data_IF_268132550357
#
_entry.id   IF_268132550357
#
_cell.length_a   1.000
_cell.length_b   1.000
_cell.length_c   1.000
_cell.angle_alpha   90.00
_cell.angle_beta   90.00
_cell.angle_gamma   90.00
#
_symmetry.space_group_name_H-M   'P 1'
#
loop_
_entity.id
_entity.type
_entity.pdbx_description
1 polymer ?
#
# COMPACT_ATOMS: atom_id res chain seq x y z
N UNK A 1 4.65 25.50 -8.16
CA UNK A 1 3.67 26.15 -9.08
C UNK A 1 2.97 27.56 -8.72
N UNK A 2 3.08 28.41 -9.83
CA UNK A 2 2.53 29.58 -9.81
C UNK A 2 1.08 29.65 -9.48
N UNK A 3 0.75 29.16 -8.52
CA UNK A 3 -0.86 29.34 -8.12
C UNK A 3 -1.28 30.40 -7.64
N UNK A 4 -2.42 31.13 -7.64
CA UNK A 4 -2.81 32.49 -7.63
C UNK A 4 -3.32 32.46 -5.84
N UNK A 5 -3.75 31.51 -5.39
CA UNK A 5 -4.15 31.06 -4.37
C UNK A 5 -3.53 30.16 -3.14
N UNK A 6 -2.78 31.46 -2.22
CA UNK A 6 -2.38 30.89 -1.25
C UNK A 6 -2.09 29.35 -0.91
N UNK A 7 -3.52 29.14 -0.32
CA UNK A 7 -3.86 28.14 0.41
C UNK A 7 -3.36 26.35 -0.34
N UNK A 8 -3.55 26.53 -1.98
CA UNK A 8 -3.04 25.50 -2.71
C UNK A 8 -1.40 25.77 -3.00
N UNK A 9 -0.87 27.00 -3.04
CA UNK A 9 0.83 26.91 -2.48
C UNK A 9 1.25 26.44 -1.73
N UNK A 10 0.32 26.01 -0.05
CA UNK A 10 0.72 24.96 0.60
C UNK A 10 0.47 23.56 0.83
N UNK A 11 -1.00 23.34 -0.13
CA UNK A 11 -1.86 22.04 -0.17
C UNK A 11 -1.01 21.19 -1.27
N UNK A 12 -0.57 21.92 -2.27
CA UNK A 12 0.21 20.53 -3.50
C UNK A 12 1.61 20.32 -2.66
N UNK A 13 2.69 20.98 -2.45
CA UNK A 13 3.67 20.49 -1.54
C UNK A 13 3.10 19.17 -0.49
N UNK A 14 2.52 19.45 0.29
CA UNK A 14 2.09 18.54 1.52
C UNK A 14 1.52 17.46 1.27
N UNK A 15 0.70 17.62 -0.50
CA UNK A 15 0.00 16.17 -0.56
C UNK A 15 1.02 15.59 -1.22
N UNK A 16 1.82 16.50 -1.65
CA UNK A 16 3.37 16.01 -2.74
C UNK A 16 4.09 14.63 -1.71
N UNK A 17 4.46 15.67 -0.42
CA UNK A 17 5.17 15.32 0.96
C UNK A 17 4.37 13.84 1.09
N UNK A 18 3.41 13.87 1.63
CA UNK A 18 1.97 12.72 2.13
C UNK A 18 2.70 11.47 1.01
N UNK A 19 2.56 11.98 -0.31
CA UNK A 19 2.89 10.93 -1.45
C UNK A 19 3.70 10.22 -1.24
N UNK A 20 4.94 11.10 -1.08
CA UNK A 20 6.61 10.99 -0.78
C UNK A 20 7.04 9.68 0.28
N UNK A 21 5.91 10.41 1.34
CA UNK A 21 5.65 9.67 2.80
C UNK A 21 5.35 7.93 2.88
N UNK A 22 4.07 8.01 1.65
CA UNK A 22 3.55 6.78 1.15
C UNK A 22 4.31 5.91 0.69
N UNK A 23 5.15 6.41 -0.45
CA UNK A 23 6.02 5.44 -1.26
C UNK A 23 7.20 4.89 -0.51
N UNK A 24 7.57 5.98 1.17
CA UNK A 24 8.67 5.55 1.82
C UNK A 24 8.44 4.15 2.77
N UNK A 25 7.37 4.58 3.56
CA UNK A 25 6.35 3.57 4.10
C UNK A 25 6.19 2.05 2.98
N UNK A 26 5.30 2.19 1.65
CA UNK A 26 5.38 0.90 0.94
C UNK A 26 6.77 0.37 1.01
N UNK A 27 7.84 1.20 0.59
CA UNK A 27 8.99 0.75 0.23
C UNK A 27 9.67 -0.21 1.77
N UNK A 28 9.78 0.51 3.24
CA UNK A 28 10.03 -0.35 4.36
C UNK A 28 8.82 -1.61 4.35
N UNK A 29 8.04 -1.46 3.72
CA UNK A 29 7.16 -2.65 4.22
C UNK A 29 7.86 -3.68 2.97
N UNK A 30 7.82 -3.98 2.21
CA UNK A 30 8.45 -4.26 1.25
C UNK A 30 9.75 -5.12 1.97
N UNK A 31 10.66 -4.34 2.25
CA UNK A 31 12.32 -4.62 2.97
C UNK A 31 11.86 -5.76 4.12
N UNK A 32 10.55 -5.14 4.90
CA UNK A 32 9.85 -6.01 6.02
C UNK A 32 9.85 -7.41 5.30
N UNK A 33 8.91 -7.49 4.49
CA UNK A 33 8.35 -8.51 3.94
C UNK A 33 9.40 -9.95 3.38
N UNK A 34 10.13 -8.23 2.49
CA UNK A 34 11.58 -10.23 1.37
C UNK A 34 12.08 -10.00 2.97
N UNK A 35 12.98 -9.29 3.69
CA UNK A 35 13.65 -9.17 4.56
C UNK A 35 13.64 -10.44 5.78
N UNK A 36 12.23 -10.54 6.41
CA UNK A 36 11.60 -11.40 6.85
C UNK A 36 11.44 -12.89 6.53
N UNK A 37 10.59 -12.39 5.64
CA UNK A 37 10.15 -13.95 4.92
C UNK A 37 11.17 -14.92 4.18
N UNK A 38 12.20 -14.19 3.40
CA UNK A 38 12.74 -14.54 2.77
C UNK A 38 14.65 -14.90 2.66
N UNK A 39 15.11 -13.40 3.82
CA UNK A 39 15.96 -14.01 4.50
C UNK A 39 16.69 -14.55 6.15
N UNK A 40 14.94 -14.60 6.55
CA UNK A 40 14.98 -15.29 8.12
C UNK A 40 14.89 -16.35 7.50
N UNK A 41 15.26 -16.95 9.22
CA UNK A 41 15.23 -18.28 9.23
C UNK A 41 13.77 -19.21 9.54
N UNK A 42 13.17 -20.03 9.30
CA UNK A 42 12.13 -21.07 8.93
C UNK A 42 11.43 -21.31 10.38
N UNK A 43 10.25 -20.61 10.75
CA UNK A 43 9.85 -20.79 11.96
C UNK A 43 8.92 -21.97 12.07
N UNK A 44 8.68 -22.51 11.36
CA UNK A 44 8.09 -23.76 10.96
C UNK A 44 7.91 -24.56 10.02
N UNK A 45 7.54 -25.78 10.46
CA UNK A 45 8.20 -27.19 9.26
C UNK A 45 7.73 -26.95 7.70
N UNK A 46 6.73 -25.70 7.83
CA UNK A 46 5.90 -26.03 6.29
C UNK A 46 6.80 -24.71 5.76
N UNK A 47 7.83 -23.80 6.12
CA UNK A 47 8.55 -23.17 5.91
C UNK A 47 9.89 -23.78 5.60
N UNK A 48 10.22 -24.58 6.24
CA UNK A 48 12.14 -25.71 6.40
C UNK A 48 11.55 -26.22 5.47
N UNK A 49 10.54 -27.09 4.62
CA UNK A 49 9.96 -27.69 3.68
C UNK A 49 9.66 -27.18 2.63
N UNK A 50 9.80 -25.91 2.51
CA UNK A 50 9.19 -25.27 1.51
C UNK A 50 10.05 -25.61 0.41
N UNK A 51 9.31 -25.74 -0.89
CA UNK A 51 10.13 -26.30 -2.53
C UNK A 51 9.43 -24.96 -3.58
N UNK A 52 10.24 -24.94 -4.29
CA UNK A 52 9.94 -24.11 -5.32
C UNK A 52 8.82 -24.78 -6.10
N UNK A 53 8.16 -23.35 -6.45
CA UNK A 53 6.42 -24.15 -7.34
C UNK A 53 6.87 -24.16 -9.22
N UNK A 54 5.91 -24.83 -9.20
CA UNK A 54 5.94 -25.45 -11.04
C UNK A 54 6.59 -24.36 -11.48
N UNK A 55 6.58 -24.92 -12.80
CA UNK A 55 7.25 -23.96 -14.09
C UNK A 55 5.74 -22.87 -14.91
N UNK A 56 4.54 -23.44 -14.70
CA UNK A 56 3.12 -22.20 -14.97
C UNK A 56 3.50 -21.22 -14.07
N UNK A 57 3.22 -21.51 -12.81
CA UNK A 57 3.64 -20.88 -11.96
C UNK A 57 4.34 -19.54 -11.72
N UNK A 58 5.81 -20.19 -12.10
CA UNK A 58 7.16 -19.23 -11.89
C UNK A 58 6.63 -18.77 -13.20
N UNK A 59 6.22 -18.74 -14.64
CA UNK A 59 6.17 -18.17 -15.99
C UNK A 59 5.42 -17.21 -16.05
N UNK A 60 3.77 -17.42 -14.70
CA UNK A 60 2.94 -16.60 -14.71
C UNK A 60 3.84 -15.11 -13.64
N UNK A 61 4.52 -15.68 -12.65
CA UNK A 61 5.25 -14.43 -12.05
C UNK A 61 6.01 -13.32 -12.38
N UNK A 62 6.81 -14.01 -13.24
CA UNK A 62 7.41 -13.92 -14.61
C UNK A 62 7.13 -12.87 -15.67
N UNK A 63 6.03 -13.12 -15.63
CA UNK A 63 5.48 -12.30 -16.60
C UNK A 63 4.38 -11.32 -16.37
N UNK A 64 4.22 -11.25 -14.99
CA UNK A 64 3.35 -10.06 -13.91
C UNK A 64 4.60 -9.27 -13.70
N UNK A 65 6.08 -9.46 -13.60
CA UNK A 65 7.37 -9.28 -13.27
C UNK A 65 7.73 -8.19 -14.21
N UNK A 66 7.38 -8.86 -15.72
CA UNK A 66 7.79 -8.17 -16.92
C UNK A 66 7.05 -6.78 -17.14
N UNK A 67 5.53 -6.85 -17.00
CA UNK A 67 4.74 -6.30 -17.13
C UNK A 67 4.79 -5.19 -16.39
N UNK A 68 5.18 -5.42 -15.03
CA UNK A 68 5.69 -3.91 -14.07
C UNK A 68 6.89 -3.26 -14.47
N UNK A 69 7.54 -4.21 -14.99
CA UNK A 69 8.89 -3.20 -15.97
C UNK A 69 8.55 -2.55 -16.78
N UNK A 70 7.77 -3.44 -17.55
CA UNK A 70 7.63 -2.59 -19.39
C UNK A 70 6.83 -0.97 -19.01
N UNK A 71 5.54 -1.78 -18.04
CA UNK A 71 4.95 -0.54 -17.61
C UNK A 71 5.82 1.13 -16.80
N UNK A 72 6.71 0.56 -15.88
CA UNK A 72 7.88 1.22 -15.45
C UNK A 72 8.74 2.28 -16.30
N UNK A 73 9.34 1.05 -17.12
CA UNK A 73 10.35 1.99 -18.55
C UNK A 73 9.33 2.69 -19.42
N UNK A 74 8.36 1.99 -20.56
CA UNK A 74 7.17 2.76 -21.21
C UNK A 74 6.66 3.71 -20.54
N UNK A 75 6.34 4.34 -19.74
CA UNK A 75 4.82 4.44 -18.75
C UNK A 75 4.29 5.95 -19.46
N UNK A 76 4.99 6.33 -21.00
CA UNK A 76 4.19 6.86 -21.73
C UNK A 76 3.12 5.94 -22.25
N UNK A 77 3.71 5.05 -22.79
CA UNK A 77 2.58 4.30 -23.66
C UNK A 77 1.48 4.03 -22.75
N UNK A 78 1.44 3.33 -21.29
CA UNK A 78 0.28 3.11 -20.28
C UNK A 78 -0.44 4.41 -19.98
N UNK A 79 -0.10 5.28 -19.91
CA UNK A 79 -0.59 7.01 -19.95
C UNK A 79 -1.26 7.17 -20.75
N UNK A 80 -1.10 6.81 -21.88
CA UNK A 80 -1.89 6.97 -23.27
C UNK A 80 -2.81 5.86 -23.59
N UNK A 81 -2.32 4.81 -23.28
CA UNK A 81 -3.17 3.84 -23.30
C UNK A 81 -4.61 4.13 -22.91
N UNK A 82 -4.27 4.54 -21.28
CA UNK A 82 -5.23 5.14 -20.27
C UNK A 82 -6.24 6.39 -20.36
N UNK A 83 -5.66 7.50 -21.50
CA UNK A 83 -6.26 8.78 -21.69
C UNK A 83 -7.41 8.46 -21.73
N UNK A 84 -8.40 7.33 -23.08
CA UNK A 84 -9.93 7.68 -23.19
C UNK A 84 -10.64 7.48 -21.84
N UNK A 85 -9.85 6.74 -20.56
CA UNK A 85 -11.29 6.44 -19.74
C UNK A 85 -10.64 7.64 -18.93
N UNK A 86 -9.09 8.49 -18.89
CA UNK A 86 -9.40 10.01 -18.12
C UNK A 86 -10.28 10.83 -18.94
N UNK A 87 -10.39 10.85 -20.41
CA UNK A 87 -11.40 11.50 -20.83
C UNK A 87 -12.65 11.36 -20.02
N UNK A 88 -13.35 10.21 -20.19
CA UNK A 88 -14.78 9.94 -20.12
C UNK A 88 -15.22 10.50 -18.74
N UNK A 89 -13.32 10.20 -17.14
CA UNK A 89 -14.45 10.69 -16.27
C UNK A 89 -13.95 11.82 -15.63
N UNK A 90 -13.18 12.32 -16.26
CA UNK A 90 -12.41 13.80 -15.71
C UNK A 90 -12.73 15.32 -17.16
N UNK A 91 -13.34 14.76 -18.14
CA UNK A 91 -13.65 15.44 -19.70
C UNK A 91 -12.39 16.18 -20.34
N UNK A 92 -10.91 15.52 -19.21
CA UNK A 92 -9.73 15.91 -20.09
C UNK A 92 -8.37 15.04 -19.98
N UNK A 93 -7.62 15.28 -20.50
CA UNK A 93 -6.23 14.35 -20.70
C UNK A 93 -5.07 15.05 -20.86
N UNK A 94 -3.96 13.88 -20.45
CA UNK A 94 -2.85 14.61 -20.26
C UNK A 94 -2.28 14.42 -21.97
N UNK A 95 -1.18 15.63 -22.78
CA UNK A 95 -0.90 15.63 -24.14
C UNK A 95 0.04 13.86 -24.21
N UNK A 96 -0.03 13.97 -25.65
CA UNK A 96 0.38 12.34 -25.92
C UNK A 96 2.04 12.49 -25.45
N UNK A 97 2.16 11.11 -25.02
CA UNK A 97 3.24 11.29 -24.15
C UNK A 97 4.49 10.44 -25.17
N UNK A 98 3.54 9.18 -25.84
CA UNK A 98 4.09 8.41 -26.87
C UNK A 98 5.40 9.25 -27.87
N UNK A 99 4.86 10.18 -28.77
CA UNK A 99 5.44 11.41 -29.16
C UNK A 99 6.44 11.82 -29.03
N UNK A 100 6.52 11.94 -27.40
CA UNK A 100 8.00 12.56 -26.86
C UNK A 100 8.95 11.77 -26.85
N UNK A 101 10.25 12.33 -27.29
CA UNK A 101 11.78 11.40 -27.57
C UNK A 101 12.01 11.28 -26.83
N UNK A 102 12.79 10.20 -27.13
CA UNK A 102 13.50 9.16 -25.88
C UNK A 102 12.74 8.35 -25.25
N UNK A 103 11.17 8.01 -25.47
CA UNK A 103 10.04 7.66 -24.53
C UNK A 103 10.05 8.61 -23.15
N UNK A 104 10.23 9.97 -23.34
CA UNK A 104 10.29 10.88 -21.88
C UNK A 104 8.65 10.89 -21.82
N UNK A 105 8.49 11.04 -20.29
CA UNK A 105 7.23 11.71 -19.76
C UNK A 105 7.45 13.40 -19.75
N UNK A 106 6.80 14.51 -20.25
CA UNK A 106 6.63 15.16 -19.96
C UNK A 106 5.60 16.35 -19.07
N UNK A 107 5.10 16.21 -18.26
CA UNK A 107 4.03 16.12 -17.72
C UNK A 107 3.42 17.49 -17.61
N UNK A 108 3.83 19.05 -17.65
CA UNK A 108 3.33 20.18 -17.76
C UNK A 108 4.45 20.88 -19.01
N UNK A 109 5.61 21.04 -18.84
CA UNK A 109 6.15 21.75 -19.19
C UNK A 109 7.78 21.30 -19.28
N UNK A 110 8.63 20.95 -20.29
CA UNK A 110 10.13 20.65 -20.30
C UNK A 110 10.90 21.30 -19.26
N UNK A 111 10.85 22.49 -19.17
CA UNK A 111 11.24 23.08 -18.33
C UNK A 111 11.22 22.80 -16.51
N UNK A 112 10.27 21.80 -16.20
CA UNK A 112 9.82 21.64 -14.99
C UNK A 112 9.76 20.70 -13.97
N UNK A 113 9.61 19.58 -15.06
CA UNK A 113 9.72 18.25 -14.99
C UNK A 113 10.03 17.37 -15.89
N UNK A 114 11.04 16.37 -16.61
CA UNK A 114 11.21 15.52 -17.47
C UNK A 114 11.33 13.98 -16.63
N UNK A 115 10.58 13.25 -16.85
CA UNK A 115 10.70 11.78 -16.19
C UNK A 115 11.25 10.57 -17.84
N UNK A 116 12.25 10.12 -17.69
CA UNK A 116 12.97 8.84 -18.60
C UNK A 116 13.14 7.69 -17.78
N UNK A 117 12.02 7.03 -17.65
CA UNK A 117 12.58 5.49 -16.85
C UNK A 117 13.11 4.60 -17.42
N UNK A 118 13.71 4.82 -19.21
CA UNK A 118 14.53 4.06 -19.74
C UNK A 118 16.06 4.25 -19.19
N UNK A 119 15.91 5.48 -18.69
CA UNK A 119 17.68 6.12 -18.60
C UNK A 119 17.73 6.09 -16.76
N UNK A 120 16.53 6.10 -16.36
CA UNK A 120 16.93 5.80 -14.69
C UNK A 120 17.00 4.20 -14.88
N UNK A 121 16.47 3.22 -15.45
CA UNK A 121 16.78 1.69 -15.44
C UNK A 121 18.01 1.36 -15.91
N UNK A 122 18.63 1.99 -17.47
CA UNK A 122 19.58 1.72 -17.70
C UNK A 122 20.63 2.10 -16.77
N UNK A 123 20.61 3.14 -15.83
CA UNK A 123 21.72 3.68 -15.24
C UNK A 123 21.41 2.76 -13.84
N UNK A 124 20.36 2.10 -13.31
CA UNK A 124 20.19 1.43 -12.49
C UNK A 124 21.04 0.34 -12.62
N UNK A 125 20.51 -0.32 -13.79
CA UNK A 125 21.93 -1.52 -14.19
C UNK A 125 22.75 -1.39 -14.51
N UNK A 126 22.93 -0.60 -15.29
CA UNK A 126 24.59 0.07 -15.19
C UNK A 126 25.58 -0.20 -14.24
N UNK A 127 25.15 0.60 -13.10
CA UNK A 127 25.66 0.80 -11.81
C UNK A 127 25.41 -0.57 -11.01
N UNK A 128 24.65 -1.35 -11.10
CA UNK A 128 24.68 -2.63 -10.43
C UNK A 128 25.42 -3.42 -11.05
N UNK A 129 25.72 -3.77 -12.33
CA UNK A 129 26.43 -3.99 -13.23
C UNK A 129 28.25 -4.19 -13.08
N UNK A 130 27.97 -2.53 -13.14
CA UNK A 130 29.47 -1.92 -12.68
C UNK A 130 30.12 -2.32 -11.04
N UNK A 131 29.33 -2.48 -10.28
CA UNK A 131 29.18 -2.61 -8.95
C UNK A 131 29.48 -4.29 -8.84
N UNK A 132 29.11 -4.75 -9.58
CA UNK A 132 29.14 -6.79 -9.02
C UNK A 132 30.60 -6.69 -9.33
N UNK A 133 30.55 -5.80 -11.28
CA UNK A 133 32.00 -5.89 -11.91
C UNK A 133 33.38 -5.10 -10.81
N UNK A 134 33.20 -4.52 -10.59
CA UNK A 134 34.38 -4.09 -9.34
C UNK A 134 34.12 -5.07 -8.43
N UNK A 135 33.53 -5.32 -7.75
CA UNK A 135 33.44 -6.42 -6.53
C UNK A 135 34.45 -7.70 -6.76
N UNK A 136 33.19 -8.39 -7.90
CA UNK A 136 34.39 -9.44 -8.55
C UNK A 136 35.58 -9.26 -8.70
N UNK A 137 35.99 -8.25 -9.04
CA UNK A 137 37.61 -8.23 -10.08
C UNK A 137 38.68 -7.44 -9.50
N UNK A 138 38.27 -7.03 -7.57
CA UNK A 138 38.80 -6.27 -7.02
C UNK A 138 38.73 -6.69 -5.59
N UNK A 139 37.30 -7.31 -5.61
CA UNK A 139 37.36 -8.14 -3.48
C UNK A 139 38.54 -9.35 -3.66
N UNK A 140 38.94 -9.75 -2.39
CA UNK A 140 39.44 -10.73 -2.43
C UNK A 140 38.61 -11.70 -2.29
N UNK A 141 38.79 -12.83 -3.01
CA UNK A 141 38.12 -14.31 -4.09
C UNK A 141 37.92 -15.06 -2.66
N UNK A 142 38.91 -14.83 -1.54
CA UNK A 142 39.23 -15.47 -0.31
C UNK A 142 37.23 -15.76 0.31
N UNK A 143 36.74 -16.59 -0.32
CA UNK A 143 35.50 -17.12 0.62
C UNK A 143 35.87 -18.08 1.57
N UNK A 144 35.45 -17.23 2.89
CA UNK A 144 35.03 -17.88 4.15
C UNK A 144 33.86 -18.39 4.38
N UNK A 145 33.61 -19.71 4.52
CA UNK A 145 32.40 -20.11 5.04
C UNK A 145 32.73 -20.38 6.46
N UNK A 146 31.67 -19.31 7.34
CA UNK A 146 31.76 -19.46 8.73
C UNK A 146 30.10 -19.32 9.22
N UNK A 147 29.78 -19.65 10.44
CA UNK A 147 28.45 -19.32 11.06
C UNK A 147 28.19 -17.69 11.42
N UNK A 148 27.17 -17.36 10.44
CA UNK A 148 26.76 -16.09 10.69
C UNK A 148 27.01 -15.34 12.46
N UNK A 149 27.17 -14.16 12.66
CA UNK A 149 27.55 -13.61 13.56
C UNK A 149 26.14 -13.92 14.53
N UNK A 150 26.32 -14.69 15.34
CA UNK A 150 25.24 -15.01 16.26
C UNK A 150 25.31 -13.89 17.61
N UNK A 151 25.81 -13.13 17.80
CA UNK A 151 26.00 -12.00 18.92
C UNK A 151 26.36 -12.57 19.82
N UNK A 152 27.50 -14.13 20.04
CA UNK A 152 28.04 -14.85 20.94
C UNK A 152 27.01 -15.79 21.37
N UNK A 153 25.70 -15.69 20.87
CA UNK A 153 25.18 -17.40 21.27
C UNK A 153 25.46 -18.84 20.10
N UNK A 154 25.36 -20.27 20.70
CA UNK A 154 26.28 -20.45 19.98
C UNK A 154 25.12 -21.19 19.21
N UNK A 155 23.56 -21.46 19.63
CA UNK A 155 22.40 -21.90 18.95
C UNK A 155 21.64 -20.91 18.70
N UNK A 156 21.26 -21.20 16.93
CA UNK A 156 20.70 -20.55 16.23
C UNK A 156 19.28 -20.83 16.09
N UNK A 157 18.47 -20.32 17.18
CA UNK A 157 17.17 -20.80 17.19
C UNK A 157 16.68 -19.07 16.70
N UNK A 158 15.36 -19.76 15.73
CA UNK A 158 14.36 -18.56 15.13
C UNK A 158 13.47 -17.55 16.46
N UNK A 159 13.85 -17.88 17.26
CA UNK A 159 13.74 -17.87 18.74
C UNK A 159 14.10 -16.20 18.81
N UNK A 160 15.56 -16.35 18.74
CA UNK A 160 15.98 -15.24 18.79
C UNK A 160 16.22 -14.68 18.25
N UNK A 161 15.68 -14.71 16.48
CA UNK A 161 16.18 -13.57 15.59
C UNK A 161 14.49 -12.21 15.50
N UNK A 162 15.40 -11.71 15.05
CA UNK A 162 14.36 -9.87 14.95
C UNK A 162 12.79 -10.65 13.91
N UNK A 163 12.08 -10.34 14.60
CA UNK A 163 10.37 -10.35 13.98
C UNK A 163 10.04 -9.26 12.99
N UNK A 164 9.10 -9.29 11.96
CA UNK A 164 8.77 -8.35 11.09
C UNK A 164 7.56 -7.53 12.42
N UNK A 165 7.35 -7.84 13.53
CA UNK A 165 7.15 -6.75 14.69
C UNK A 165 7.72 -6.31 15.37
N UNK A 166 9.36 -6.03 15.00
CA UNK A 166 10.37 -5.71 15.76
C UNK A 166 10.87 -4.87 15.01
N UNK A 167 10.76 -5.22 13.50
CA UNK A 167 11.27 -4.23 12.51
C UNK A 167 10.59 -3.09 12.41
N UNK A 168 9.32 -3.16 12.60
CA UNK A 168 8.29 -2.94 12.21
C UNK A 168 7.58 -1.30 13.67
N UNK A 169 8.34 -1.53 14.70
CA UNK A 169 8.44 -0.98 15.96
C UNK A 169 8.55 0.20 15.75
N UNK A 170 10.00 0.80 15.47
CA UNK A 170 9.65 1.99 15.55
C UNK A 170 9.07 3.21 14.59
N UNK A 171 8.71 2.35 13.47
CA UNK A 171 7.45 3.31 12.98
C UNK A 171 6.19 3.17 13.35
N UNK A 172 5.93 1.97 13.70
CA UNK A 172 4.50 2.16 14.93
C UNK A 172 4.32 3.09 15.92
N UNK A 173 5.69 3.09 17.08
CA UNK A 173 5.99 3.77 17.94
C UNK A 173 5.46 5.41 17.17
N UNK A 174 6.57 6.13 15.94
CA UNK A 174 6.23 7.28 15.61
C UNK A 174 5.01 7.76 15.35
N UNK A 175 4.22 6.97 14.34
CA UNK A 175 3.14 6.83 13.33
C UNK A 175 1.73 6.74 14.49
N UNK A 176 1.88 5.10 14.70
CA UNK A 176 1.21 4.29 14.77
C UNK A 176 0.32 4.63 16.40
N UNK A 177 1.01 5.69 17.13
CA UNK A 177 1.19 5.81 18.73
C UNK A 177 -0.25 7.23 18.31
N UNK A 178 -0.52 7.85 17.27
CA UNK A 178 -0.97 9.30 17.00
C UNK A 178 -2.13 8.61 16.13
N UNK A 179 -2.37 7.97 15.11
CA UNK A 179 -3.31 7.83 14.26
C UNK A 179 -3.85 6.88 14.34
N UNK A 180 -3.60 5.52 15.36
CA UNK A 180 -4.13 4.57 15.29
C UNK A 180 -4.05 3.88 16.93
N UNK A 181 -3.62 5.07 17.77
CA UNK A 181 -3.60 4.75 18.97
C UNK A 181 -2.68 3.57 19.87
N UNK A 182 -1.82 3.47 19.29
CA UNK A 182 -0.91 1.82 19.16
C UNK A 182 -0.47 2.30 20.61
N UNK A 183 -0.57 1.05 21.47
CA UNK A 183 -0.15 0.99 22.74
C UNK A 183 0.66 -0.61 22.63
N UNK A 184 2.02 -0.26 23.39
CA UNK A 184 2.64 -1.14 23.61
C UNK A 184 2.67 -1.89 25.03
N UNK A 185 2.55 -3.08 25.13
CA UNK A 185 2.31 -3.64 27.10
C UNK A 185 3.88 -4.81 26.90
N UNK A 186 4.40 -4.25 28.34
CA UNK A 186 5.71 -5.95 28.58
C UNK A 186 5.12 -6.03 29.45
N UNK A 187 4.16 -6.98 29.76
CA UNK A 187 4.15 -8.12 30.79
C UNK A 187 6.09 -8.77 31.14
N UNK A 188 6.41 -8.29 32.46
CA UNK A 188 7.79 -9.04 32.97
C UNK A 188 7.32 -9.53 34.14
N UNK A 189 7.68 -10.74 33.76
CA UNK A 189 8.01 -11.75 35.01
C UNK A 189 8.74 -11.33 36.35
N UNK A 190 8.75 -10.87 37.53
CA UNK A 190 9.44 -10.47 38.99
C UNK A 190 10.58 -11.69 39.19
N UNK A 191 11.68 -10.96 38.97
CA UNK A 191 12.76 -12.09 39.56
C UNK A 191 12.67 -13.45 40.64
N UNK A 192 12.92 -13.83 40.11
CA UNK A 192 12.87 -15.28 40.62
C UNK A 192 11.46 -16.09 39.94
N UNK A 193 10.98 -15.38 39.49
CA UNK A 193 9.98 -16.31 38.59
C UNK A 193 9.92 -16.58 37.12
N UNK A 194 9.61 -17.61 36.26
CA UNK A 194 10.13 -18.46 35.19
C UNK A 194 9.53 -18.32 34.13
N UNK A 195 8.12 -17.97 34.23
CA UNK A 195 7.15 -17.70 33.42
C UNK A 195 7.84 -16.28 32.19
N UNK A 196 7.56 -16.81 31.07
CA UNK A 196 7.60 -15.92 29.88
C UNK A 196 7.20 -14.75 29.99
N UNK A 197 8.27 -14.07 29.50
CA UNK A 197 8.24 -12.49 29.14
C UNK A 197 6.51 -12.52 28.27
N UNK A 198 5.81 -11.34 28.01
CA UNK A 198 4.60 -11.53 27.20
C UNK A 198 4.95 -10.07 26.51
N UNK A 199 5.12 -10.20 25.41
CA UNK A 199 4.62 -8.17 24.54
C UNK A 199 3.12 -8.62 24.06
N UNK A 200 2.64 -7.29 24.12
CA UNK A 200 1.33 -7.50 23.78
C UNK A 200 0.93 -5.99 23.13
N UNK A 201 0.70 -5.88 21.68
CA UNK A 201 0.47 -4.92 21.03
C UNK A 201 -1.11 -4.58 20.74
N UNK A 202 -1.57 -3.59 21.26
CA UNK A 202 -2.92 -3.14 20.35
C UNK A 202 -2.81 -2.31 19.56
N UNK A 203 -3.47 -2.42 18.43
CA UNK A 203 -3.66 -1.07 17.50
C UNK A 203 -5.43 -0.99 16.99
N UNK A 204 -5.71 0.27 17.42
CA UNK A 204 -7.03 0.55 16.99
C UNK A 204 -7.13 1.61 16.03
N UNK A 205 -7.82 1.34 15.08
CA UNK A 205 -8.60 1.95 13.70
C UNK A 205 -9.64 2.90 13.93
N UNK A 206 -9.00 4.46 14.54
CA UNK A 206 -9.47 5.37 14.90
C UNK A 206 -10.81 5.87 13.50
N UNK A 207 -10.89 5.91 12.56
CA UNK A 207 -11.91 6.08 11.27
C UNK A 207 -12.44 5.04 11.37
N UNK A 208 -12.40 3.79 11.49
CA UNK A 208 -13.15 2.57 11.83
C UNK A 208 -14.07 2.66 12.76
N UNK A 209 -13.79 2.97 14.37
CA UNK A 209 -14.53 3.10 15.21
C UNK A 209 -14.92 4.32 15.29
N UNK A 210 -15.04 5.77 15.00
CA UNK A 210 -15.49 6.78 15.07
C UNK A 210 -16.07 6.79 13.78
N UNK A 211 -16.19 6.84 12.51
CA UNK A 211 -16.76 6.74 11.11
C UNK A 211 -17.93 5.69 11.09
N UNK A 212 -17.10 4.31 10.51
CA UNK A 212 -17.58 3.41 9.67
C UNK A 212 -18.51 2.46 10.79
N UNK A 213 -18.08 2.36 12.27
CA UNK A 213 -19.23 1.45 13.17
C UNK A 213 -20.17 2.68 12.93
N UNK A 214 -20.61 3.90 13.46
CA UNK A 214 -21.86 4.78 13.63
C UNK A 214 -22.62 4.88 12.32
N UNK A 215 -21.62 5.07 11.46
CA UNK A 215 -22.60 4.81 9.91
C UNK A 215 -23.30 3.61 10.00
N UNK A 216 -22.41 2.42 10.30
CA UNK A 216 -22.97 1.14 9.81
C UNK A 216 -24.13 0.90 10.93
N UNK A 217 -23.93 1.33 12.13
CA UNK A 217 -24.85 1.61 13.42
C UNK A 217 -26.56 2.20 13.08
N UNK A 218 -26.46 3.33 12.32
CA UNK A 218 -27.22 4.55 11.61
C UNK A 218 -28.01 3.04 10.61
N UNK A 219 -27.28 3.19 9.70
CA UNK A 219 -27.83 2.36 8.39
C UNK A 219 -28.70 1.24 9.14
N UNK A 220 -28.60 0.29 9.80
CA UNK A 220 -29.19 -0.82 10.82
C UNK A 220 -30.46 -0.34 11.00
N UNK A 221 -30.04 0.93 12.07
CA UNK A 221 -31.00 1.74 12.74
C UNK A 221 -32.24 2.30 11.66
N UNK A 222 -31.64 2.67 10.69
CA UNK A 222 -33.16 3.30 9.42
C UNK A 222 -33.53 1.77 8.72
N UNK A 223 -32.93 1.01 8.43
CA UNK A 223 -33.30 -0.23 8.19
C UNK A 223 -34.23 -0.91 8.77
N UNK A 224 -33.74 -0.74 9.78
CA UNK A 224 -35.13 -1.83 10.88
C UNK A 224 -36.05 -0.52 11.36
N UNK A 225 -35.92 0.60 11.30
CA UNK A 225 -37.43 1.48 10.85
C UNK A 225 -38.32 1.38 9.97
N UNK A 226 -37.53 1.46 8.71
CA UNK A 226 -37.98 1.20 7.71
C UNK A 226 -38.67 -0.41 7.08
N UNK A 227 -38.32 -1.36 8.37
CA UNK A 227 -38.56 -2.71 7.85
C UNK A 227 -40.37 -2.76 8.52
N UNK A 228 -40.44 -1.88 9.66
CA UNK A 228 -41.34 -2.13 9.77
C UNK A 228 -42.70 -1.33 9.02
N UNK A 229 -42.49 -0.77 7.46
CA UNK A 229 -43.50 -0.05 6.58
C UNK A 229 -43.53 -1.73 5.66
N UNK A 230 -43.00 -2.34 6.17
CA UNK A 230 -43.11 -4.05 5.42
C UNK A 230 -44.53 -4.67 5.94
N UNK A 231 -44.94 -4.37 7.05
CA UNK A 231 -46.00 -5.35 8.14
C UNK A 231 -47.61 -4.18 8.04
N UNK A 232 -47.29 -2.93 7.55
CA UNK A 232 -48.48 -2.46 6.85
C UNK A 232 -49.55 -2.95 6.77
N UNK A 233 -50.90 -2.68 7.56
CA UNK A 233 -52.46 -3.28 6.83
C UNK A 233 -52.67 -3.00 5.78
N UNK A 234 -53.17 -3.78 4.89
CA UNK A 234 -53.93 -3.26 3.07
C UNK A 234 -53.86 -1.86 3.14
N UNK A 235 -54.92 -1.31 3.58
CA UNK A 235 -55.10 -0.40 3.56
C UNK A 235 -53.59 0.77 3.66
N UNK A 236 -53.13 0.85 5.07
CA UNK A 236 -52.01 1.72 4.97
C UNK A 236 -51.18 1.60 3.94
N UNK A 237 -50.76 0.62 3.54
CA UNK A 237 -50.09 -0.21 2.07
C UNK A 237 -50.40 0.84 0.67
N UNK A 238 -51.78 0.10 0.35
CA UNK A 238 -52.35 1.10 -0.74
C UNK A 238 -52.41 2.69 -0.37
N UNK A 239 -52.41 3.39 0.23
CA UNK A 239 -52.45 5.17 0.65
C UNK A 239 -50.87 5.26 0.80
N UNK A 240 -50.02 4.71 1.10
CA UNK A 240 -48.20 4.87 0.93
C UNK A 240 -48.09 4.67 -0.85
N UNK A 241 -48.28 3.99 -1.26
CA UNK A 241 -48.02 3.92 -2.72
C UNK A 241 -48.96 4.78 -4.03
N UNK A 242 -50.42 5.34 -3.28
CA UNK A 242 -50.92 5.89 -3.89
C UNK A 242 -50.23 7.60 -3.66
N UNK A 243 -49.87 7.91 -2.14
CA UNK A 243 -48.87 9.66 -2.21
C UNK A 243 -47.52 8.83 -2.55
N UNK A 244 -47.18 7.78 -2.80
CA UNK A 244 -45.98 7.91 -3.34
C UNK A 244 -46.17 8.58 -5.22
N UNK A 245 -46.75 7.59 -6.01
CA UNK A 245 -47.08 8.09 -7.06
C UNK A 245 -47.64 9.54 -7.16
N UNK A 246 -48.56 10.43 -6.32
CA UNK A 246 -48.63 12.05 -6.49
C UNK A 246 -47.56 12.10 -6.57
N UNK A 247 -46.34 12.07 -5.45
CA UNK A 247 -45.79 12.47 -5.16
C UNK A 247 -44.49 12.75 -6.35
N UNK A 248 -44.29 11.44 -6.55
CA UNK A 248 -43.53 11.03 -8.12
C UNK A 248 -43.91 11.95 -9.29
N UNK A 249 -45.23 12.17 -9.69
CA UNK A 249 -46.13 12.54 -10.65
C UNK A 249 -45.94 14.33 -10.38
N UNK A 250 -45.52 14.76 -9.31
CA UNK A 250 -45.37 16.40 -9.07
C UNK A 250 -44.15 16.65 -9.17
N UNK A 251 -43.25 15.37 -8.78
CA UNK A 251 -41.85 15.66 -8.75
C UNK A 251 -41.29 16.12 -10.36
N UNK A 252 -41.57 15.00 -10.97
CA UNK A 252 -41.79 15.19 -12.84
C UNK A 252 -42.52 16.20 -13.60
N UNK A 253 -43.53 16.50 -13.06
CA UNK A 253 -44.12 18.12 -13.35
C UNK A 253 -43.69 19.10 -13.12
N UNK A 254 -43.20 19.22 -11.93
CA UNK A 254 -41.92 20.32 -11.38
C UNK A 254 -40.62 20.40 -11.96
N UNK A 255 -40.13 19.11 -12.54
CA UNK A 255 -38.80 19.32 -12.98
C UNK A 255 -39.04 19.26 -14.51
N UNK A 256 -38.05 20.40 -14.75
CA UNK A 256 -38.09 21.28 -16.29
C UNK A 256 -37.20 19.98 -17.28
#
# INVERSE_FOLDING_TARGET
PQLPQWGLKILVPAVGSLLALSAALAAACFVKAYGVTFLGRPRTAHAEKAQEVDRFSLAAMFLFAGLCLAAGVLPGLVVDGLSPVAVAMLGDRMPVQASVPWFSIIPITESHSSYNGLLVFLFIAFSAALSVVVIHRFASRALRTAPAWDCGFPDMSPVTQYTAGSFAQPIRRVFGTLLFRASEQVDMPPPGDTSPARFHVTVRDLIWEFVYLPLAGAMTFAADRLNHLQFLTIRRYLSLVFLALVALLLVLALWP
#
